data_IF_591195031220
#
_entry.id   IF_591195031220
#
_cell.length_a   1.000
_cell.length_b   1.000
_cell.length_c   1.000
_cell.angle_alpha   90.00
_cell.angle_beta   90.00
_cell.angle_gamma   90.00
#
_symmetry.space_group_name_H-M   'P 1'
#
loop_
_entity.id
_entity.type
_entity.pdbx_description
1 polymer ?
#
# COMPACT_ATOMS: atom_id res chain seq x y z
N UNK A 1 -12.64 -30.91 15.53
CA UNK A 1 -13.84 -30.38 15.48
C UNK A 1 -14.53 -29.49 14.32
N UNK A 2 -15.35 -29.74 13.52
CA UNK A 2 -16.37 -28.99 13.01
C UNK A 2 -16.96 -27.75 13.49
N UNK A 3 -16.60 -26.77 13.31
CA UNK A 3 -17.44 -25.54 13.96
C UNK A 3 -18.55 -24.93 13.14
N UNK A 4 -19.22 -25.65 13.65
CA UNK A 4 -20.56 -25.28 13.27
C UNK A 4 -21.32 -24.24 12.37
N UNK A 5 -21.63 -23.16 11.47
CA UNK A 5 -21.90 -22.24 10.66
C UNK A 5 -22.56 -21.50 11.49
N UNK A 6 -23.12 -20.21 12.37
CA UNK A 6 -23.39 -19.47 12.73
C UNK A 6 -25.00 -20.02 11.93
N UNK A 7 -26.24 -19.77 12.30
CA UNK A 7 -27.56 -20.24 11.91
C UNK A 7 -28.36 -19.37 10.91
N UNK A 8 -27.80 -17.89 10.96
CA UNK A 8 -28.09 -16.81 9.95
C UNK A 8 -27.38 -16.75 8.55
N UNK A 9 -26.44 -17.97 8.33
CA UNK A 9 -25.64 -17.98 6.97
C UNK A 9 -26.48 -18.91 6.25
N UNK A 10 -27.43 -18.55 5.54
CA UNK A 10 -27.93 -19.14 4.54
C UNK A 10 -27.26 -20.15 3.11
N UNK A 11 -26.23 -19.67 2.93
CA UNK A 11 -25.17 -20.47 2.28
C UNK A 11 -23.42 -20.97 2.88
N UNK A 12 -23.75 -20.76 3.46
CA UNK A 12 -22.42 -21.23 4.87
C UNK A 12 -22.45 -22.39 4.68
N UNK A 13 -21.30 -23.44 3.77
CA UNK A 13 -21.01 -24.67 3.88
C UNK A 13 -20.52 -25.14 5.01
N UNK A 14 -18.87 -24.43 5.31
CA UNK A 14 -18.21 -24.80 6.27
C UNK A 14 -17.85 -23.72 6.67
N UNK A 15 -17.41 -23.14 8.27
CA UNK A 15 -16.57 -22.57 8.93
C UNK A 15 -14.93 -23.27 8.75
N UNK A 16 -13.59 -21.83 8.14
CA UNK A 16 -12.45 -22.63 7.91
C UNK A 16 -11.99 -22.58 9.00
N UNK A 17 -11.06 -23.26 9.25
CA UNK A 17 -10.00 -23.57 10.49
C UNK A 17 -8.95 -22.76 10.35
N UNK A 18 -9.00 -21.07 10.59
CA UNK A 18 -7.75 -20.47 10.51
C UNK A 18 -7.05 -20.38 11.59
N UNK A 19 -5.93 -20.42 11.27
CA UNK A 19 -4.85 -19.98 12.46
C UNK A 19 -5.05 -18.50 13.01
N UNK A 20 -4.94 -18.74 14.29
CA UNK A 20 -5.05 -17.52 15.20
C UNK A 20 -4.35 -16.10 14.71
N UNK A 21 -3.39 -16.27 13.50
CA UNK A 21 -2.08 -15.40 13.32
C UNK A 21 -3.40 -14.75 12.15
N UNK A 22 -4.35 -15.72 11.44
CA UNK A 22 -4.64 -14.86 10.16
C UNK A 22 -5.91 -14.42 10.70
N UNK A 23 -6.50 -14.39 11.33
CA UNK A 23 -7.34 -14.04 12.16
C UNK A 23 -7.04 -12.65 13.17
N UNK A 24 -5.87 -12.34 13.54
CA UNK A 24 -4.85 -11.02 13.99
C UNK A 24 -4.26 -10.57 12.86
N UNK A 25 -4.05 -10.89 11.96
CA UNK A 25 -3.86 -9.79 10.83
C UNK A 25 -5.10 -8.88 10.15
N UNK A 26 -6.34 -9.34 10.23
CA UNK A 26 -7.54 -8.62 9.58
C UNK A 26 -7.69 -8.24 11.10
N UNK A 27 -8.07 -7.74 12.26
CA UNK A 27 -8.27 -7.17 13.05
C UNK A 27 -7.35 -5.85 13.16
N UNK A 28 -5.91 -6.56 13.42
CA UNK A 28 -4.97 -5.26 13.11
C UNK A 28 -5.01 -4.64 11.51
N UNK A 29 -5.63 -5.00 10.54
CA UNK A 29 -6.13 -3.76 9.36
C UNK A 29 -7.12 -3.53 9.42
N UNK A 30 -8.16 -3.83 10.72
CA UNK A 30 -9.63 -2.83 11.22
C UNK A 30 -8.93 -2.17 12.05
N UNK A 31 -7.77 -2.20 12.90
CA UNK A 31 -7.30 -0.95 13.91
C UNK A 31 -6.11 -0.14 12.81
N UNK A 32 -5.82 -0.48 11.63
CA UNK A 32 -5.14 0.81 10.73
C UNK A 32 -6.05 1.60 10.36
N UNK A 33 -7.34 1.03 9.79
CA UNK A 33 -8.60 1.72 9.40
C UNK A 33 -8.64 2.56 10.28
N UNK A 34 -9.11 2.52 11.43
CA UNK A 34 -9.60 3.38 12.38
C UNK A 34 -8.69 4.74 12.96
N UNK A 35 -7.35 4.07 12.78
CA UNK A 35 -6.14 4.99 12.34
C UNK A 35 -5.32 6.04 11.29
N UNK A 36 -6.21 5.07 10.42
CA UNK A 36 -6.17 5.86 8.92
C UNK A 36 -7.38 7.08 9.17
N UNK A 37 -8.45 6.62 9.19
CA UNK A 37 -9.77 8.04 9.53
C UNK A 37 -9.67 8.73 9.96
N UNK A 38 -8.98 8.44 11.43
CA UNK A 38 -8.81 9.53 12.60
C UNK A 38 -7.81 10.84 12.00
N UNK A 39 -6.40 10.02 11.63
CA UNK A 39 -5.56 10.66 10.88
C UNK A 39 -6.03 12.03 10.04
N UNK A 40 -6.64 11.01 8.97
CA UNK A 40 -7.18 12.12 7.89
C UNK A 40 -8.55 13.08 8.54
N UNK A 41 -8.91 12.74 8.78
CA UNK A 41 -9.92 13.68 9.54
C UNK A 41 -9.13 14.79 10.61
N UNK A 42 -8.14 14.67 11.23
CA UNK A 42 -7.52 15.22 12.04
C UNK A 42 -6.56 16.55 10.99
N UNK A 43 -6.15 15.47 9.50
CA UNK A 43 -5.68 16.55 8.69
C UNK A 43 -6.47 17.37 7.80
N UNK A 44 -7.74 17.05 7.79
CA UNK A 44 -8.70 17.75 7.06
C UNK A 44 -9.20 18.93 8.76
N UNK A 45 -9.53 18.93 9.84
CA UNK A 45 -9.63 19.41 10.42
C UNK A 45 -8.89 20.65 10.74
N UNK A 46 -7.75 20.21 11.04
CA UNK A 46 -6.21 21.17 10.73
C UNK A 46 -6.23 22.57 9.97
N UNK A 47 -6.58 21.79 8.24
CA UNK A 47 -6.34 22.52 7.05
C UNK A 47 -6.97 22.96 6.30
N UNK A 48 -8.43 22.88 6.38
CA UNK A 48 -9.31 23.42 5.80
C UNK A 48 -9.23 24.71 4.72
N UNK A 49 -8.23 25.71 4.72
CA UNK A 49 -7.88 26.10 4.31
C UNK A 49 -6.27 26.55 3.66
N UNK A 50 -5.43 25.39 3.58
CA UNK A 50 -4.68 25.12 2.93
C UNK A 50 -4.98 23.73 2.41
N UNK A 51 -5.92 23.66 1.33
CA UNK A 51 -6.25 22.39 0.45
C UNK A 51 -5.21 21.97 -0.43
N UNK A 52 -4.25 23.03 -1.57
CA UNK A 52 -3.63 23.32 -2.64
C UNK A 52 -2.04 22.38 -2.13
N UNK A 53 -1.60 22.65 -1.21
CA UNK A 53 -0.28 21.61 -0.93
C UNK A 53 -0.41 20.75 -0.41
N UNK A 54 -1.67 19.86 0.41
CA UNK A 54 -2.12 19.07 0.84
C UNK A 54 -2.87 17.98 0.38
N UNK A 55 -2.80 18.38 -1.42
CA UNK A 55 -3.88 17.43 -2.45
C UNK A 55 -3.32 16.54 -2.10
N UNK A 56 -1.90 16.15 -2.60
CA UNK A 56 -1.21 14.76 -2.87
C UNK A 56 -1.25 14.14 -1.13
N UNK A 57 -1.22 14.65 0.38
CA UNK A 57 -1.26 13.89 0.89
C UNK A 57 -2.51 13.23 1.30
N UNK A 58 -3.76 14.31 0.82
CA UNK A 58 -4.52 13.87 1.23
C UNK A 58 -5.44 12.73 0.08
N UNK A 59 -4.84 12.81 -0.79
CA UNK A 59 -4.82 11.23 -1.97
C UNK A 59 -4.37 9.91 -1.08
N UNK A 60 -3.61 10.09 -0.57
CA UNK A 60 -3.02 9.16 -0.02
C UNK A 60 -3.16 8.37 0.74
N UNK A 61 -3.71 9.19 1.98
CA UNK A 61 -4.76 8.92 2.73
C UNK A 61 -6.34 8.61 2.66
N UNK A 62 -6.58 8.94 1.59
CA UNK A 62 -8.07 8.59 1.32
C UNK A 62 -8.20 7.10 0.31
N UNK A 63 -6.70 7.06 -0.56
CA UNK A 63 -6.68 5.74 -0.90
C UNK A 63 -6.26 4.18 -0.22
N UNK A 64 -5.64 5.13 0.89
CA UNK A 64 -4.93 4.00 1.86
C UNK A 64 -6.55 3.24 2.76
N UNK A 65 -7.41 4.68 2.88
CA UNK A 65 -9.19 3.77 3.40
C UNK A 65 -9.49 2.70 2.44
N UNK A 66 -9.32 3.58 1.14
CA UNK A 66 -10.11 2.35 0.29
C UNK A 66 -9.52 1.07 0.25
N UNK A 67 -8.03 1.40 -0.28
CA UNK A 67 -7.87 -0.26 -0.22
C UNK A 67 -8.01 -0.91 0.93
N UNK A 68 -8.24 -0.10 2.20
CA UNK A 68 -8.79 -1.47 3.80
C UNK A 68 -10.27 -1.47 3.79
N UNK A 69 -11.11 -0.75 3.36
CA UNK A 69 -12.45 -0.86 3.09
C UNK A 69 -12.79 -1.53 2.08
N UNK A 70 -11.97 -2.13 1.19
CA UNK A 70 -12.19 -3.68 0.16
C UNK A 70 -11.79 -4.45 0.70
N UNK A 71 -10.64 -4.58 1.28
CA UNK A 71 -10.02 -5.77 1.71
C UNK A 71 -10.63 -6.31 3.30
N UNK A 72 -10.39 -5.82 3.87
CA UNK A 72 -11.35 -6.39 5.17
C UNK A 72 -12.69 -7.38 4.83
N UNK A 73 -13.56 -6.91 4.23
CA UNK A 73 -14.78 -7.65 3.94
C UNK A 73 -14.43 -8.61 3.05
N UNK A 74 -13.89 -8.55 2.19
CA UNK A 74 -12.71 -10.00 1.72
C UNK A 74 -12.27 -10.30 2.90
N UNK A 75 -11.14 -10.12 3.34
CA UNK A 75 -10.58 -11.20 4.22
C UNK A 75 -12.14 -12.11 5.31
N UNK A 76 -12.84 -10.97 5.88
CA UNK A 76 -13.78 -11.49 6.80
C UNK A 76 -14.64 -12.80 5.97
N UNK A 77 -15.22 -12.57 4.15
CA UNK A 77 -15.70 -13.35 3.79
C UNK A 77 -14.77 -14.99 3.80
N UNK A 78 -13.63 -14.53 3.59
CA UNK A 78 -12.42 -15.65 2.99
C UNK A 78 -12.27 -16.55 4.56
N UNK A 79 -13.11 -16.30 5.65
CA UNK A 79 -13.44 -17.10 7.15
C UNK A 79 -14.15 -18.05 6.96
N UNK A 80 -15.42 -18.05 5.61
CA UNK A 80 -16.03 -19.01 5.28
C UNK A 80 -15.94 -19.63 4.49
N UNK A 81 -16.04 -20.86 4.12
CA UNK A 81 -16.34 -21.76 2.69
C UNK A 81 -17.96 -21.15 2.76
N UNK A 82 -18.29 -21.00 1.50
CA UNK A 82 -19.85 -20.63 0.47
C UNK A 82 -19.95 -22.09 -0.10
N UNK A 83 -21.27 -22.55 -0.19
CA UNK A 83 -21.59 -23.20 -0.96
C UNK A 83 -21.45 -22.69 -2.74
N UNK A 84 -20.68 -24.08 -3.72
CA UNK A 84 -20.57 -23.37 -4.66
C UNK A 84 -22.01 -22.63 -5.71
N UNK A 85 -20.96 -21.57 -6.51
CA UNK A 85 -22.60 -20.88 -7.26
C UNK A 85 -23.08 -19.54 -6.47
N UNK A 86 -23.12 -19.51 -4.94
CA UNK A 86 -23.49 -19.22 -4.00
C UNK A 86 -23.32 -17.79 -4.49
N UNK A 87 -24.17 -16.25 -4.29
CA UNK A 87 -23.69 -15.22 -4.04
C UNK A 87 -22.66 -14.91 -3.08
N UNK A 88 -22.33 -14.95 -1.71
CA UNK A 88 -21.34 -14.52 -1.49
C UNK A 88 -19.72 -15.38 -2.19
N UNK A 89 -19.84 -16.25 -3.00
CA UNK A 89 -19.06 -16.62 -3.96
C UNK A 89 -17.98 -15.45 -4.88
N UNK A 90 -19.59 -15.36 -5.58
CA UNK A 90 -19.36 -13.87 -6.37
C UNK A 90 -18.61 -12.76 -5.85
N UNK A 91 -19.03 -12.36 -4.50
CA UNK A 91 -18.92 -11.07 -3.94
C UNK A 91 -17.21 -11.21 -3.55
N UNK A 92 -16.78 -12.72 -3.00
CA UNK A 92 -15.44 -13.22 -2.65
C UNK A 92 -14.54 -12.92 -3.76
N UNK A 93 -14.75 -13.25 -5.58
CA UNK A 93 -14.21 -13.21 -6.38
C UNK A 93 -14.19 -11.12 -6.60
N UNK A 94 -15.31 -10.67 -6.71
CA UNK A 94 -15.15 -9.47 -6.97
C UNK A 94 -14.47 -8.66 -5.99
N UNK A 95 -14.56 -9.25 -4.85
CA UNK A 95 -13.91 -7.88 -3.77
C UNK A 95 -12.10 -8.46 -4.18
N UNK A 96 -11.80 -9.67 -4.37
CA UNK A 96 -10.54 -10.25 -4.77
C UNK A 96 -9.64 -9.22 -5.89
N UNK A 97 -10.83 -9.23 -6.72
CA UNK A 97 -10.55 -8.19 -7.89
C UNK A 97 -10.56 -6.63 -7.84
N UNK A 98 -11.34 -6.56 -6.87
CA UNK A 98 -10.85 -4.78 -6.04
C UNK A 98 -9.60 -4.72 -5.58
N UNK A 99 -9.38 -6.27 -4.80
CA UNK A 99 -8.19 -6.22 -3.68
C UNK A 99 -6.46 -6.20 -4.35
N UNK A 100 -6.56 -6.53 -5.71
CA UNK A 100 -5.55 -6.60 -7.16
C UNK A 100 -5.54 -5.17 -7.21
N UNK A 101 -7.21 -4.21 -7.86
CA UNK A 101 -6.25 -2.82 -8.36
C UNK A 101 -5.77 -2.29 -6.74
N UNK A 102 -6.37 -2.23 -6.04
CA UNK A 102 -5.89 -1.58 -4.38
C UNK A 102 -4.39 -1.75 -4.50
N UNK A 103 -3.29 -2.86 -4.68
CA UNK A 103 -2.14 -3.27 -5.10
C UNK A 103 -1.47 -2.20 -5.88
N UNK A 104 -1.75 -2.15 -7.25
CA UNK A 104 -1.40 -1.52 -8.38
C UNK A 104 -1.29 0.27 -7.54
N UNK A 105 -2.50 0.44 -6.97
CA UNK A 105 -2.69 1.59 -6.13
C UNK A 105 -1.57 2.03 -4.94
N UNK A 106 -1.35 0.91 -4.26
CA UNK A 106 -0.62 1.16 -2.88
C UNK A 106 0.84 1.11 -3.57
N UNK A 107 1.04 0.12 -4.19
CA UNK A 107 2.35 0.31 -5.49
C UNK A 107 3.13 2.03 -5.85
N UNK A 108 2.22 2.32 -6.89
CA UNK A 108 2.11 4.01 -7.04
C UNK A 108 2.47 4.58 -6.31
N UNK A 109 1.44 4.59 -4.93
CA UNK A 109 1.77 5.22 -3.73
C UNK A 109 3.28 5.25 -3.22
N UNK A 110 3.70 4.21 -3.37
CA UNK A 110 5.11 3.72 -2.30
C UNK A 110 6.32 4.51 -2.90
N UNK A 111 5.76 4.18 -5.02
CA UNK A 111 6.79 5.06 -5.69
C UNK A 111 6.81 6.50 -5.52
N UNK A 112 5.47 7.17 -5.41
CA UNK A 112 5.46 8.81 -5.40
C UNK A 112 5.89 8.94 -4.07
N UNK A 113 6.03 8.28 -2.92
CA UNK A 113 6.24 8.67 -1.88
C UNK A 113 7.63 9.09 -1.48
N UNK A 114 8.82 8.19 -2.46
CA UNK A 114 9.63 7.56 -2.34
C UNK A 114 10.59 8.84 -2.82
N UNK A 115 9.73 9.05 -4.12
CA UNK A 115 10.07 10.17 -4.75
C UNK A 115 10.36 11.65 -4.35
N UNK A 116 8.78 11.60 -3.55
CA UNK A 116 8.79 12.92 -2.70
C UNK A 116 10.00 13.02 -1.62
N UNK A 117 10.34 11.88 -0.52
CA UNK A 117 11.28 11.77 0.15
C UNK A 117 12.68 12.46 -0.46
N UNK A 118 12.93 11.83 -1.78
CA UNK A 118 14.08 11.94 -2.89
C UNK A 118 14.39 13.97 -3.07
N UNK A 119 13.41 13.96 -3.20
CA UNK A 119 13.18 15.94 -3.60
C UNK A 119 13.31 16.78 -2.54
N UNK A 120 12.89 16.17 -1.63
CA UNK A 120 12.62 16.87 -0.15
C UNK A 120 14.09 17.01 0.22
N UNK A 121 14.99 16.43 -0.56
CA UNK A 121 16.73 16.32 0.29
C UNK A 121 17.20 17.97 -0.65
N UNK A 122 16.57 18.24 -1.66
CA UNK A 122 16.85 19.60 -2.33
C UNK A 122 18.66 19.66 -3.11
N UNK A 123 18.90 18.70 -2.73
CA UNK A 123 21.22 18.85 -2.93
C UNK A 123 21.36 18.00 -3.81
N UNK A 124 20.49 17.30 -4.85
CA UNK A 124 21.04 16.16 -6.03
C UNK A 124 20.93 17.43 -7.36
N UNK A 125 22.43 17.23 -7.96
CA UNK A 125 22.30 17.84 -9.37
C UNK A 125 22.00 16.75 -10.24
N UNK A 126 21.57 15.36 -9.99
CA UNK A 126 20.83 14.60 -11.25
C UNK A 126 19.13 14.58 -10.53
N UNK A 127 18.80 15.12 -10.02
CA UNK A 127 17.17 15.51 -9.91
C UNK A 127 16.26 15.21 -11.21
N UNK A 128 16.90 15.56 -11.79
CA UNK A 128 15.64 15.37 -13.07
C UNK A 128 15.95 14.45 -13.51
N UNK A 129 17.01 13.27 -13.86
CA UNK A 129 16.87 12.04 -14.40
C UNK A 129 16.25 10.93 -13.09
N UNK A 130 16.11 11.46 -11.90
CA UNK A 130 15.32 10.68 -10.86
C UNK A 130 13.84 11.19 -10.80
N UNK A 131 13.51 12.15 -11.14
CA UNK A 131 12.15 12.32 -11.31
C UNK A 131 11.24 11.48 -12.21
N UNK A 132 11.89 11.80 -13.75
CA UNK A 132 12.07 11.02 -14.58
C UNK A 132 11.72 9.48 -14.47
N UNK A 133 12.72 9.08 -13.72
CA UNK A 133 12.48 7.63 -13.43
C UNK A 133 11.13 6.99 -12.74
N UNK A 134 11.60 8.00 -11.72
CA UNK A 134 10.25 7.29 -11.04
C UNK A 134 8.98 7.72 -11.60
N UNK A 135 8.74 8.71 -12.44
CA UNK A 135 7.56 8.87 -12.88
C UNK A 135 7.22 7.97 -14.22
N UNK A 136 8.13 6.91 -14.93
CA UNK A 136 8.15 5.88 -15.72
C UNK A 136 7.84 5.04 -15.27
N UNK A 137 7.96 4.03 -14.21
CA UNK A 137 7.76 3.33 -13.32
C UNK A 137 6.27 3.60 -12.46
N UNK A 138 5.90 5.03 -12.54
CA UNK A 138 4.38 5.08 -11.79
C UNK A 138 3.63 4.71 -13.16
N UNK A 139 3.94 5.38 -13.99
CA UNK A 139 3.31 5.36 -15.10
C UNK A 139 3.08 3.81 -15.77
N UNK A 140 3.98 3.29 -15.69
CA UNK A 140 3.70 1.70 -16.27
C UNK A 140 2.97 1.15 -15.32
N UNK A 141 3.14 1.47 -13.84
CA UNK A 141 2.09 0.53 -12.94
C UNK A 141 0.73 1.11 -12.96
N UNK A 142 0.52 2.36 -13.39
CA UNK A 142 -1.29 3.11 -14.23
C UNK A 142 -1.63 2.51 -15.18
N UNK A 143 -0.46 2.26 -16.00
CA UNK A 143 -0.70 1.44 -17.71
C UNK A 143 -1.36 -0.01 -17.22
N UNK A 144 -0.39 -0.76 -16.65
CA UNK A 144 -1.05 -2.22 -15.91
C UNK A 144 -2.36 -2.14 -15.20
N UNK A 145 -2.09 -1.09 -14.30
CA UNK A 145 -3.53 -1.20 -13.62
C UNK A 145 -4.92 -0.97 -14.78
N UNK A 146 -4.88 0.41 -15.59
CA UNK A 146 -5.65 0.01 -16.26
C UNK A 146 -5.91 -0.86 -17.71
N UNK A 147 -4.60 -1.62 -17.95
CA UNK A 147 -4.93 -2.91 -18.63
C UNK A 147 -5.80 -3.60 -17.65
N UNK A 148 -5.48 -4.14 -16.81
CA UNK A 148 -6.19 -4.92 -16.12
C UNK A 148 -7.65 -4.76 -16.08
N UNK A 149 -8.47 -3.17 -15.43
CA UNK A 149 -9.44 -2.60 -15.37
C UNK A 149 -10.24 -3.24 -16.95
N UNK A 150 -9.22 -2.50 -18.25
CA UNK A 150 -10.64 -2.74 -19.62
C UNK A 150 -10.39 -3.92 -19.91
N UNK A 151 -9.59 -4.76 -19.49
CA UNK A 151 -9.23 -6.52 -19.69
C UNK A 151 -10.80 -7.26 -19.04
N UNK A 152 -10.38 -7.03 -17.27
CA UNK A 152 -11.56 -7.47 -16.64
C UNK A 152 -13.25 -7.06 -16.98
N UNK A 153 -13.34 -5.98 -17.80
CA UNK A 153 -14.80 -5.03 -18.20
C UNK A 153 -15.11 -5.99 -19.30
N UNK A 154 -14.25 -6.23 -20.40
CA UNK A 154 -14.59 -7.11 -21.33
C UNK A 154 -13.99 -8.81 -20.93
N UNK A 155 -14.15 -9.46 -20.27
CA UNK A 155 -13.94 -10.83 -19.36
C UNK A 155 -15.62 -11.18 -19.33
N UNK A 156 -15.59 -12.20 -20.61
CA UNK A 156 -16.96 -12.73 -20.61
C UNK A 156 -16.99 -14.02 -19.83
N UNK A 157 -15.68 -14.19 -19.32
CA UNK A 157 -15.67 -15.86 -19.42
C UNK A 157 -16.26 -16.25 -17.86
N UNK A 158 -16.49 -17.06 -17.40
CA UNK A 158 -17.35 -17.88 -16.13
C UNK A 158 -17.64 -17.56 -15.14
N UNK A 159 -18.45 -17.47 -13.88
CA UNK A 159 -18.08 -16.95 -12.89
C UNK A 159 -17.19 -17.93 -12.06
N UNK A 160 -16.82 -19.26 -12.13
CA UNK A 160 -16.45 -20.14 -11.18
C UNK A 160 -15.40 -20.64 -11.43
N UNK A 161 -14.01 -19.62 -11.76
CA UNK A 161 -12.72 -19.65 -10.95
C UNK A 161 -11.74 -18.61 -11.27
N UNK A 162 -10.85 -18.45 -10.81
CA UNK A 162 -9.42 -17.83 -10.98
C UNK A 162 -9.31 -17.34 -13.07
N UNK A 163 -9.86 -16.26 -13.51
CA UNK A 163 -9.76 -16.62 -14.97
C UNK A 163 -7.97 -16.40 -15.00
N UNK A 164 -7.98 -16.75 -16.66
CA UNK A 164 -6.18 -16.66 -16.67
C UNK A 164 -5.61 -15.14 -16.61
N UNK A 165 -6.55 -14.12 -16.42
CA UNK A 165 -6.49 -12.49 -16.22
C UNK A 165 -6.17 -12.51 -14.95
N UNK A 166 -6.42 -12.93 -14.02
CA UNK A 166 -6.57 -12.80 -12.51
C UNK A 166 -4.58 -12.97 -12.33
N UNK A 167 -3.98 -14.74 -12.65
CA UNK A 167 -3.17 -14.88 -12.94
C UNK A 167 -1.91 -13.87 -13.72
N UNK A 168 -2.41 -13.69 -14.90
CA UNK A 168 -1.66 -12.46 -15.47
C UNK A 168 -1.73 -11.34 -14.37
N UNK A 169 -2.52 -10.62 -14.23
CA UNK A 169 -2.37 -9.36 -13.08
C UNK A 169 -1.71 -9.92 -12.02
N UNK A 170 -1.57 -11.33 -11.40
CA UNK A 170 -0.47 -11.23 -10.58
C UNK A 170 0.69 -11.84 -10.62
N UNK A 171 1.29 -11.79 -11.97
CA UNK A 171 2.32 -12.01 -12.50
C UNK A 171 2.86 -10.33 -12.51
N UNK A 172 2.28 -9.38 -13.43
CA UNK A 172 2.62 -8.20 -13.78
C UNK A 172 2.76 -7.45 -12.43
N UNK A 173 1.99 -7.64 -11.34
CA UNK A 173 2.28 -7.00 -9.98
C UNK A 173 3.51 -7.59 -9.09
N UNK A 174 3.74 -8.86 -9.37
CA UNK A 174 4.95 -9.24 -8.76
C UNK A 174 6.25 -8.44 -9.62
N UNK A 175 6.04 -8.23 -11.02
CA UNK A 175 7.20 -7.78 -11.73
C UNK A 175 7.57 -6.48 -11.24
N UNK A 176 6.02 -5.55 -11.17
CA UNK A 176 6.45 -4.17 -10.67
C UNK A 176 6.88 -4.69 -8.98
N UNK A 177 6.34 -5.19 -8.23
CA UNK A 177 7.31 -5.04 -6.60
C UNK A 177 8.70 -5.30 -6.62
N UNK A 178 8.80 -6.19 -7.81
CA UNK A 178 10.79 -7.06 -8.46
C UNK A 178 11.23 -5.47 -9.25
N UNK A 179 10.61 -4.42 -9.93
CA UNK A 179 10.91 -3.45 -10.47
C UNK A 179 11.37 -2.36 -9.62
N UNK A 180 10.03 -2.11 -8.43
CA UNK A 180 10.32 -1.61 -7.66
C UNK A 180 11.10 -1.52 -6.05
N UNK A 181 11.19 -2.83 -5.84
CA UNK A 181 12.52 -3.13 -5.16
C UNK A 181 13.43 -3.00 -5.50
N UNK A 182 14.56 -3.51 -6.57
CA UNK A 182 15.57 -2.97 -7.52
C UNK A 182 15.88 -1.41 -7.45
N UNK A 183 15.36 -0.67 -8.20
CA UNK A 183 14.58 0.70 -7.45
C UNK A 183 15.17 1.50 -6.61
N UNK A 184 14.69 1.10 -5.37
CA UNK A 184 14.61 1.58 -3.76
C UNK A 184 16.25 1.36 -3.40
N UNK A 185 16.72 -0.25 -3.84
CA UNK A 185 17.66 -0.32 -3.52
C UNK A 185 18.72 0.05 -4.18
N UNK A 186 18.92 0.23 -5.11
CA UNK A 186 19.75 1.10 -6.26
C UNK A 186 20.12 2.83 -5.81
N UNK A 187 18.73 2.76 -5.63
CA UNK A 187 18.81 4.74 -5.76
C UNK A 187 18.82 5.10 -4.78
N UNK A 188 18.29 4.07 -3.67
CA UNK A 188 18.27 4.17 -2.01
C UNK A 188 20.08 4.19 -1.86
N UNK A 189 20.48 3.27 -2.57
CA UNK A 189 21.93 3.36 -1.90
C UNK A 189 23.01 4.73 -2.35
N UNK A 190 22.78 5.04 -3.48
CA UNK A 190 23.04 6.15 -4.00
C UNK A 190 22.88 7.21 -3.11
N UNK A 191 21.74 7.50 -2.85
CA UNK A 191 21.28 8.22 -1.96
C UNK A 191 22.21 8.41 -0.68
N UNK A 192 21.90 7.46 -0.45
CA UNK A 192 23.03 7.10 1.27
C UNK A 192 24.23 7.33 1.55
N UNK A 193 24.78 6.92 0.02
CA UNK A 193 26.27 7.26 -0.13
C UNK A 193 26.71 8.70 0.15
N UNK A 194 25.58 9.34 -0.76
CA UNK A 194 25.65 11.13 -1.09
C UNK A 194 25.33 11.89 0.36
N UNK A 195 24.29 11.04 0.90
CA UNK A 195 24.28 12.22 2.25
C UNK A 195 25.07 11.70 3.18
N UNK A 196 25.47 10.60 3.47
CA UNK A 196 26.96 10.58 4.26
C UNK A 196 27.81 11.60 4.02
N UNK A 197 27.82 11.76 2.64
CA UNK A 197 29.21 12.97 2.32
C UNK A 197 28.62 14.10 2.79
N UNK A 198 27.54 14.47 3.12
CA UNK A 198 26.62 16.00 3.52
C UNK A 198 26.26 16.22 4.67
N UNK A 199 25.86 14.90 5.38
CA UNK A 199 25.38 15.10 6.60
C UNK A 199 26.14 13.85 7.07
N UNK A 200 26.63 14.14 8.98
CA UNK A 200 26.66 12.63 9.67
C UNK A 200 25.71 11.44 9.92
N UNK A 201 26.32 10.63 9.90
CA UNK A 201 25.26 9.22 9.95
C UNK A 201 24.40 9.37 11.32
N UNK A 202 24.86 9.86 12.08
CA UNK A 202 24.15 10.21 13.30
C UNK A 202 23.23 11.37 13.04
N UNK A 203 22.38 12.11 12.08
CA UNK A 203 21.47 13.21 11.59
C UNK A 203 20.36 12.13 11.66
N UNK A 204 19.16 12.50 12.58
CA UNK A 204 17.50 11.90 12.42
C UNK A 204 17.09 12.19 11.12
N UNK A 205 17.31 12.84 10.32
CA UNK A 205 17.17 12.77 8.74
C UNK A 205 17.65 11.48 7.69
N UNK A 206 19.00 11.29 7.72
CA UNK A 206 19.73 9.97 7.33
C UNK A 206 18.74 8.77 8.18
N UNK A 207 18.63 8.52 9.58
CA UNK A 207 18.07 7.76 10.17
C UNK A 207 16.61 7.20 9.43
N UNK A 208 15.57 8.18 9.63
CA UNK A 208 14.54 8.16 9.10
C UNK A 208 14.21 7.47 7.69
N UNK A 209 15.03 8.29 6.71
CA UNK A 209 15.58 7.76 5.41
C UNK A 209 15.81 6.81 5.17
N UNK A 210 16.79 6.13 5.93
CA UNK A 210 17.09 5.00 5.78
C UNK A 210 16.08 3.71 6.71
N UNK A 211 15.15 3.79 7.36
CA UNK A 211 14.02 3.24 7.86
C UNK A 211 13.08 2.89 6.77
N UNK A 212 12.92 4.67 6.19
CA UNK A 212 11.45 4.11 5.07
C UNK A 212 12.23 3.38 4.03
N UNK A 213 13.39 3.44 3.86
CA UNK A 213 13.94 2.52 2.75
C UNK A 213 13.97 1.62 2.76
N UNK A 214 14.49 1.19 3.98
CA UNK A 214 14.58 -0.46 4.47
C UNK A 214 12.85 -0.83 4.27
N UNK A 215 12.05 -0.15 4.96
CA UNK A 215 10.49 -0.68 5.11
C UNK A 215 9.94 -0.76 3.79
N UNK A 216 9.64 -0.02 2.76
CA UNK A 216 9.83 -0.10 1.61
C UNK A 216 10.13 -1.10 0.66
N UNK A 217 11.39 -1.41 0.46
CA UNK A 217 12.30 -2.40 0.35
C UNK A 217 11.32 -3.87 0.77
N UNK A 218 11.16 -4.21 1.94
CA UNK A 218 10.89 -5.51 2.59
C UNK A 218 9.55 -5.24 1.92
N UNK A 219 8.82 -4.44 2.21
CA UNK A 219 7.55 -4.62 1.64
C UNK A 219 7.11 -4.79 -0.01
N UNK A 220 8.36 -4.07 -0.91
CA UNK A 220 8.20 -5.11 -2.24
C UNK A 220 8.47 -6.18 -2.57
N UNK A 221 9.87 -6.57 -1.59
CA UNK A 221 10.50 -7.77 -1.76
C UNK A 221 9.30 -8.87 -1.26
N UNK A 222 8.79 -8.80 -0.02
CA UNK A 222 8.00 -9.78 0.42
C UNK A 222 6.75 -9.83 -0.25
N UNK A 223 6.13 -8.95 -0.96
CA UNK A 223 5.01 -8.74 -2.45
C UNK A 223 5.58 -9.42 -3.14
N UNK A 224 6.55 -9.31 -3.71
CA UNK A 224 7.22 -10.37 -5.04
C UNK A 224 7.43 -11.65 -4.69
N UNK A 225 8.12 -12.04 -3.18
CA UNK A 225 7.99 -13.23 -2.79
C UNK A 225 6.64 -14.14 -2.69
N UNK A 226 6.08 -13.24 -2.31
CA UNK A 226 4.51 -14.29 -2.05
C UNK A 226 3.84 -14.08 -3.60
N UNK A 227 3.48 -12.98 -4.04
CA UNK A 227 2.81 -13.44 -5.44
C UNK A 227 3.80 -14.09 -6.63
N UNK A 228 4.99 -14.12 -6.83
CA UNK A 228 6.07 -15.25 -7.22
C UNK A 228 6.08 -16.50 -7.00
N UNK A 229 6.14 -16.82 -5.79
CA UNK A 229 5.71 -18.22 -4.88
C UNK A 229 4.22 -18.63 -5.03
N UNK A 230 2.77 -18.05 -5.66
CA UNK A 230 1.56 -18.42 -6.16
C UNK A 230 2.12 -18.81 -7.70
N UNK A 231 2.59 -17.80 -8.27
CA UNK A 231 2.39 -18.02 -10.05
C UNK A 231 3.28 -19.19 -9.95
N UNK A 232 4.16 -19.66 -9.84
CA UNK A 232 4.95 -20.90 -9.72
C UNK A 232 4.95 -22.45 -8.87
N UNK A 233 4.31 -21.89 -7.82
CA UNK A 233 3.99 -23.23 -6.46
C UNK A 233 2.71 -22.94 -6.27
N UNK A 234 1.90 -22.94 -7.11
CA UNK A 234 0.07 -22.77 -7.07
C UNK A 234 -0.52 -23.90 -5.92
N UNK A 235 0.24 -25.49 -5.99
CA UNK A 235 0.19 -26.62 -5.23
C UNK A 235 0.35 -26.55 -3.51
N UNK A 236 1.22 -25.49 -3.45
CA UNK A 236 2.14 -25.92 -1.88
C UNK A 236 1.47 -25.23 -0.72
N UNK A 237 1.17 -23.49 -1.29
CA UNK A 237 0.48 -22.91 -0.18
C UNK A 237 -1.36 -22.84 0.07
N UNK A 238 -2.02 -22.70 1.18
CA UNK A 238 -3.02 -22.40 1.25
C UNK A 238 -3.40 -21.23 1.14
N UNK A 239 -4.75 -21.22 -0.06
CA UNK A 239 -5.01 -19.97 -0.91
C UNK A 239 -4.98 -18.95 0.22
N UNK A 240 -5.68 -19.14 1.61
CA UNK A 240 -6.10 -18.05 2.66
C UNK A 240 -4.80 -18.04 3.27
N UNK A 241 -3.35 -18.37 3.11
CA UNK A 241 -1.91 -17.82 3.87
C UNK A 241 -1.72 -16.77 2.79
N UNK A 242 -1.86 -17.35 1.78
CA UNK A 242 -1.03 -16.82 0.59
C UNK A 242 -2.00 -14.95 0.48
N UNK A 243 -3.35 -15.44 0.19
CA UNK A 243 -4.01 -14.22 0.60
C UNK A 243 -3.78 -12.95 1.67
N UNK A 244 -3.56 -13.40 2.85
CA UNK A 244 -3.58 -12.72 3.85
C UNK A 244 -1.72 -12.04 3.74
N UNK A 245 -0.67 -12.98 3.03
CA UNK A 245 0.89 -12.28 2.63
C UNK A 245 0.84 -11.71 1.86
N UNK A 246 0.04 -11.67 0.89
CA UNK A 246 0.00 -10.81 -0.46
C UNK A 246 -0.86 -9.08 -0.19
N UNK A 247 -1.84 -9.36 0.13
CA UNK A 247 -2.89 -8.00 0.51
C UNK A 247 -2.63 -7.55 1.89
N UNK A 248 -2.61 -7.84 2.61
CA UNK A 248 -1.97 -6.98 4.14
C UNK A 248 -0.70 -7.25 4.49
N UNK A 249 0.27 -8.15 4.76
CA UNK A 249 1.28 -7.92 5.30
C UNK A 249 2.14 -6.97 4.73
N UNK A 250 2.67 -6.88 3.62
CA UNK A 250 3.42 -6.19 2.75
C UNK A 250 3.08 -4.66 2.97
N UNK A 251 1.51 -4.70 3.20
CA UNK A 251 1.47 -2.84 2.96
C UNK A 251 0.86 -2.34 4.29
N UNK A 252 0.78 -3.15 5.27
CA UNK A 252 0.92 -2.74 6.91
C UNK A 252 1.70 -1.73 7.43
N UNK A 253 3.09 -2.29 7.54
CA UNK A 253 4.32 -1.42 7.92
C UNK A 253 4.37 -0.21 7.14
N UNK A 254 4.51 -0.13 5.86
CA UNK A 254 4.53 0.32 4.75
C UNK A 254 3.45 1.69 5.31
N UNK A 255 2.31 1.43 4.94
CA UNK A 255 1.24 1.78 5.11
C UNK A 255 1.15 3.14 6.66
N UNK A 256 2.12 2.14 7.91
CA UNK A 256 1.62 2.80 9.12
C UNK A 256 2.96 3.68 9.09
N UNK A 257 3.90 3.39 8.38
CA UNK A 257 5.38 4.29 8.61
C UNK A 257 5.36 5.68 7.74
N UNK A 258 4.09 5.51 6.51
CA UNK A 258 3.97 6.66 5.88
C UNK A 258 3.07 7.49 6.42
N UNK A 259 2.08 6.99 7.39
CA UNK A 259 1.34 7.69 7.86
C UNK A 259 1.86 8.46 8.77
N UNK A 260 2.95 8.40 9.44
CA UNK A 260 3.85 8.79 10.71
C UNK A 260 4.56 9.69 10.07
N UNK A 261 5.28 9.09 9.16
CA UNK A 261 6.22 10.26 7.85
C UNK A 261 5.38 11.24 7.72
N UNK A 262 4.06 11.30 7.25
CA UNK A 262 3.49 12.21 6.60
C UNK A 262 3.01 13.12 7.53
N UNK A 263 2.80 12.84 8.87
CA UNK A 263 2.25 13.73 10.19
C UNK A 263 3.12 13.83 10.87
N UNK A 264 4.45 13.88 10.77
CA UNK A 264 5.97 14.17 11.27
C UNK A 264 6.16 15.30 10.61
N UNK A 265 6.26 15.07 9.13
CA UNK A 265 6.94 15.98 8.39
C UNK A 265 5.72 16.88 8.36
N UNK A 266 4.69 17.10 8.32
CA UNK A 266 3.76 17.69 8.02
C UNK A 266 3.58 18.77 9.43
N UNK A 267 3.89 18.35 10.61
CA UNK A 267 4.12 18.88 11.97
C UNK A 267 5.01 19.57 12.14
N UNK A 268 6.57 19.20 11.62
CA UNK A 268 7.56 20.02 11.52
C UNK A 268 7.43 21.04 10.26
N UNK A 269 6.74 21.46 9.47
CA UNK A 269 6.84 22.49 8.45
C UNK A 269 5.34 23.31 9.15
N UNK A 270 4.85 23.27 9.63
CA UNK A 270 3.78 24.19 10.21
C UNK A 270 4.43 24.75 11.22
N UNK A 271 5.55 24.61 12.47
CA UNK A 271 6.22 24.83 13.22
C UNK A 271 7.44 25.80 12.42
N UNK A 272 7.86 25.15 11.64
CA UNK A 272 9.21 26.30 11.09
C UNK A 272 8.12 27.34 10.12
N UNK A 273 6.64 27.85 9.81
CA UNK A 273 5.91 28.58 9.35
C UNK A 273 5.32 29.36 10.72
N UNK A 274 5.05 28.99 11.58
CA UNK A 274 5.43 29.86 12.62
C UNK A 274 6.02 30.54 13.34
N UNK A 275 7.09 29.81 13.24
CA UNK A 275 8.51 30.85 13.88
C UNK A 275 8.72 31.69 12.35
N UNK A 276 8.82 31.51 11.36
CA UNK A 276 8.89 32.62 10.09
C UNK A 276 8.18 33.55 10.24
N UNK A 277 6.59 33.45 10.44
CA UNK A 277 5.87 34.95 10.50
C UNK A 277 6.08 34.92 11.92
N UNK A 278 6.60 34.98 13.49
CA UNK A 278 7.17 35.47 14.14
C UNK A 278 7.97 36.15 14.21
N UNK A 279 9.25 36.14 13.23
CA UNK A 279 10.23 36.27 13.22
C UNK A 279 9.84 37.89 11.91
N UNK A 280 9.14 37.70 10.82
CA UNK A 280 8.64 38.70 9.98
C UNK A 280 7.63 39.35 10.91
N UNK A 281 7.08 39.07 11.86
CA UNK A 281 6.38 40.50 12.96
C UNK A 281 7.05 40.88 13.80
N UNK A 282 7.98 40.17 13.96
CA UNK A 282 9.22 41.19 14.75
C UNK A 282 10.39 41.79 14.01
N UNK A 283 10.16 41.61 12.93
CA UNK A 283 10.89 43.02 12.06
C UNK A 283 10.32 44.08 11.71
N UNK A 284 9.07 44.39 12.35
CA UNK A 284 7.77 45.21 11.61
C UNK A 284 7.81 45.96 12.85
N UNK A 285 8.33 45.87 13.83
CA UNK A 285 7.73 46.45 15.31
C UNK A 285 9.02 46.75 15.91
#
# INVERSE_FOLDING_TARGET
MVKSCPSWMHYCAKGKDWSTSLISIGCVSMCVLLVCCISLFILYRINMHQLVHMRQHYKIFVAVIVCVVFRVPWWFMNIVTYEDDSPPVIAVLMLNRICMLALYLAQSFYVQTWLRVILALRQFKNESVLKVLFFALDSIITVLMLCEIIYKAFDVSTPTGYSFIYELGVDFMACCSLLSCILYLSVGSVLLFKLKSYFSFCSKTIQSFVIVSVILTLSALSRFICLFYKSFFNKYMKNELFAVLCYFVPDFIPISCILIMQTVVYSGERKKRSILQEQEASTYT
#
